data_IF_338323183227
#
_entry.id   IF_338323183227
#
_cell.length_a   1.000
_cell.length_b   1.000
_cell.length_c   1.000
_cell.angle_alpha   90.00
_cell.angle_beta   90.00
_cell.angle_gamma   90.00
#
_symmetry.space_group_name_H-M   'P 1'
#
loop_
_entity.id
_entity.type
_entity.pdbx_description
1 polymer ?
#
# COMPACT_ATOMS: atom_id res chain seq x y z
N UNK A 1 49.09 20.57 -5.91
CA UNK A 1 48.62 19.80 -6.45
C UNK A 1 46.95 20.11 -6.39
N UNK A 2 45.90 19.75 -7.75
CA UNK A 2 44.11 20.05 -7.44
C UNK A 2 43.69 18.86 -7.39
N UNK A 3 43.30 18.59 -5.32
CA UNK A 3 42.64 17.54 -5.24
C UNK A 3 40.97 17.20 -6.10
N UNK A 4 41.08 16.61 -6.56
CA UNK A 4 39.45 15.90 -6.81
C UNK A 4 38.61 15.66 -6.07
N UNK A 5 37.60 15.84 -5.82
CA UNK A 5 36.56 15.28 -5.61
C UNK A 5 35.60 14.30 -6.20
N UNK A 6 34.67 13.48 -5.52
CA UNK A 6 33.45 12.71 -6.50
C UNK A 6 32.36 12.87 -5.28
N UNK A 7 31.17 12.93 -6.41
CA UNK A 7 29.95 13.21 -5.62
C UNK A 7 29.26 11.42 -5.87
N UNK A 8 28.76 10.98 -5.11
CA UNK A 8 28.02 9.91 -4.75
C UNK A 8 26.04 10.03 -4.66
N UNK A 9 25.24 9.43 -5.07
CA UNK A 9 23.99 9.22 -4.94
C UNK A 9 23.35 7.89 -4.40
N UNK A 10 22.28 8.19 -3.81
CA UNK A 10 22.02 6.72 -3.36
C UNK A 10 20.38 7.49 -3.74
N UNK A 11 20.00 6.66 -5.01
CA UNK A 11 18.53 6.83 -5.13
C UNK A 11 17.18 6.27 -4.70
N UNK A 12 17.44 5.07 -3.95
CA UNK A 12 16.67 3.89 -3.09
C UNK A 12 16.81 5.37 -1.52
N UNK A 13 17.63 5.82 -1.46
CA UNK A 13 17.77 5.88 0.03
C UNK A 13 16.38 6.54 0.93
N UNK A 14 15.75 7.64 0.27
CA UNK A 14 14.47 8.56 0.81
C UNK A 14 13.33 7.33 0.95
N UNK A 15 13.35 6.29 0.11
CA UNK A 15 12.20 5.23 -0.22
C UNK A 15 12.49 3.93 0.80
N UNK A 16 13.99 3.36 1.39
CA UNK A 16 14.65 3.18 2.27
C UNK A 16 14.75 3.09 3.80
N UNK A 17 14.73 5.02 3.55
CA UNK A 17 14.04 5.15 5.08
C UNK A 17 12.92 5.22 5.67
N UNK A 18 11.99 5.83 4.57
CA UNK A 18 10.45 5.53 5.18
C UNK A 18 9.79 4.34 5.46
N UNK A 19 10.48 3.61 4.41
CA UNK A 19 9.99 1.85 4.78
C UNK A 19 10.40 1.57 6.07
N UNK A 20 11.65 1.88 6.47
CA UNK A 20 12.62 1.40 7.43
C UNK A 20 12.17 1.69 8.74
N UNK A 21 11.88 3.18 8.98
CA UNK A 21 10.87 3.47 10.26
C UNK A 21 9.39 3.55 9.98
N UNK A 22 8.74 3.06 9.11
CA UNK A 22 7.27 2.24 9.37
C UNK A 22 7.37 0.53 9.75
N UNK A 23 8.63 0.23 9.72
CA UNK A 23 8.63 -1.13 9.78
C UNK A 23 8.87 -0.92 11.34
N UNK A 24 10.11 -0.16 11.93
CA UNK A 24 10.45 0.28 13.20
C UNK A 24 9.54 0.54 13.75
N UNK A 25 8.42 1.27 13.56
CA UNK A 25 7.50 1.82 14.63
C UNK A 25 6.49 0.29 14.51
N UNK A 26 6.01 -0.26 13.52
CA UNK A 26 5.06 -1.63 13.69
C UNK A 26 5.41 -2.18 14.66
N UNK A 27 6.70 -2.96 14.54
CA UNK A 27 8.03 -3.86 15.49
C UNK A 27 7.70 -2.92 17.13
N UNK A 28 7.41 -1.88 17.02
CA UNK A 28 7.77 -0.82 18.17
C UNK A 28 9.20 -1.15 18.43
N UNK A 29 10.14 -1.06 17.89
CA UNK A 29 11.37 -0.62 17.88
C UNK A 29 11.87 1.09 18.08
N UNK A 30 12.77 1.15 19.00
CA UNK A 30 12.97 2.62 19.54
C UNK A 30 12.03 3.40 19.36
N UNK A 31 11.24 3.11 19.53
CA UNK A 31 9.68 4.46 20.04
C UNK A 31 9.81 4.85 21.70
N UNK A 32 9.48 5.99 21.32
CA UNK A 32 9.80 6.69 22.95
C UNK A 32 8.65 7.78 22.90
N UNK A 33 7.91 7.28 22.65
CA UNK A 33 6.16 8.17 22.82
C UNK A 33 5.40 7.63 22.27
N UNK A 34 4.00 7.62 23.03
CA UNK A 34 2.87 6.97 22.95
C UNK A 34 1.60 8.09 22.89
N UNK A 35 0.92 7.67 21.50
CA UNK A 35 -0.39 8.34 21.26
C UNK A 35 -1.78 7.82 21.91
N UNK A 36 -2.53 8.10 22.52
CA UNK A 36 -3.45 7.49 23.62
C UNK A 36 -5.22 8.18 22.59
N UNK A 37 -5.98 7.05 21.78
CA UNK A 37 -6.99 7.67 21.28
C UNK A 37 -8.31 6.46 21.19
N UNK A 38 -9.55 6.56 21.99
CA UNK A 38 -10.14 6.25 21.86
C UNK A 38 -9.89 4.83 23.06
N UNK A 39 -9.38 4.79 23.95
CA UNK A 39 -9.19 4.15 24.99
C UNK A 39 -7.45 2.82 24.25
N UNK A 40 -7.15 3.29 23.28
CA UNK A 40 -6.26 2.19 22.62
C UNK A 40 -5.10 3.32 22.78
N UNK A 41 -4.14 2.48 22.93
CA UNK A 41 -2.42 2.83 22.98
C UNK A 41 -1.20 2.75 21.87
N UNK A 42 -1.06 3.77 21.22
CA UNK A 42 0.06 3.57 20.05
C UNK A 42 1.35 4.06 19.92
N UNK A 43 2.38 3.34 20.24
CA UNK A 43 3.62 3.16 19.97
C UNK A 43 4.61 4.35 19.19
N UNK A 44 5.00 5.24 18.92
CA UNK A 44 5.73 6.21 17.81
C UNK A 44 6.79 6.62 18.26
N UNK A 45 7.47 7.00 17.08
CA UNK A 45 8.68 7.71 17.25
C UNK A 45 8.63 9.23 17.51
N UNK A 46 8.75 9.84 18.01
CA UNK A 46 9.06 11.35 19.08
C UNK A 46 9.36 11.87 17.46
N UNK A 47 10.48 11.62 16.78
CA UNK A 47 11.37 12.47 15.93
C UNK A 47 9.83 12.58 14.58
N UNK A 48 9.42 11.93 14.53
CA UNK A 48 8.92 11.50 13.06
C UNK A 48 7.78 12.31 13.35
N UNK A 49 7.12 11.71 14.60
CA UNK A 49 5.82 12.86 14.97
C UNK A 49 6.08 14.39 14.57
N UNK A 50 6.98 14.88 15.44
CA UNK A 50 7.53 16.17 15.56
C UNK A 50 8.08 16.81 14.01
N UNK A 51 8.11 16.16 13.25
CA UNK A 51 8.63 16.23 11.87
C UNK A 51 7.27 16.75 10.79
N UNK A 52 6.11 16.08 11.59
CA UNK A 52 5.13 15.84 10.95
C UNK A 52 3.73 16.57 11.51
N UNK A 53 4.15 17.35 12.89
CA UNK A 53 3.18 18.11 13.82
C UNK A 53 4.03 19.42 14.25
N UNK A 54 3.72 20.46 13.95
CA UNK A 54 4.26 21.45 14.40
C UNK A 54 3.68 21.38 16.23
N UNK A 55 1.92 21.44 16.11
CA UNK A 55 1.81 20.97 17.28
C UNK A 55 2.60 20.14 18.45
N UNK A 56 2.34 19.15 17.94
CA UNK A 56 3.01 18.04 19.11
C UNK A 56 4.57 18.17 19.40
N UNK A 57 5.19 18.96 18.27
CA UNK A 57 6.42 18.64 18.36
C UNK A 57 6.50 20.13 19.50
N UNK A 58 5.70 21.46 19.89
CA UNK A 58 6.29 22.47 20.57
C UNK A 58 5.53 21.82 21.98
N UNK A 59 4.39 20.68 22.40
CA UNK A 59 4.33 19.82 23.47
C UNK A 59 5.29 19.72 24.15
N UNK A 60 5.97 18.30 23.23
CA UNK A 60 6.98 17.76 23.76
C UNK A 60 8.14 18.28 23.95
N UNK A 61 8.21 19.62 23.49
CA UNK A 61 9.83 20.33 24.01
C UNK A 61 9.79 21.04 24.96
N UNK A 62 8.00 21.79 25.77
CA UNK A 62 7.78 22.06 26.66
C UNK A 62 7.74 21.39 27.75
N UNK A 63 7.48 20.12 27.72
CA UNK A 63 7.38 19.09 28.72
C UNK A 63 8.11 17.79 28.25
N UNK A 64 9.66 18.41 28.93
CA UNK A 64 10.58 17.42 28.71
C UNK A 64 10.19 15.93 29.75
N UNK A 65 9.95 14.61 28.97
CA UNK A 65 9.81 13.50 29.50
C UNK A 65 10.03 12.22 29.04
N UNK A 66 10.56 11.28 30.08
CA UNK A 66 11.29 9.97 29.17
C UNK A 66 10.20 8.99 28.21
N UNK A 67 9.33 9.16 28.36
CA UNK A 67 8.30 8.54 27.23
C UNK A 67 6.78 9.42 27.12
N UNK A 68 6.75 10.46 26.50
CA UNK A 68 5.77 11.26 26.66
C UNK A 68 4.02 9.74 26.17
N UNK A 69 2.88 10.66 27.11
CA UNK A 69 2.20 9.93 26.49
C UNK A 69 0.94 11.09 26.27
N UNK A 70 0.64 10.82 24.88
CA UNK A 70 -0.63 12.36 24.50
C UNK A 70 -1.77 11.56 24.43
N UNK A 71 -2.41 12.20 24.90
CA UNK A 71 -4.30 11.96 25.35
C UNK A 71 -5.24 12.40 23.91
N UNK A 72 -5.33 12.10 23.24
CA UNK A 72 -5.78 12.53 22.00
C UNK A 72 -7.28 12.68 21.90
N UNK A 73 -7.86 13.48 22.16
CA UNK A 73 -9.55 13.63 22.70
C UNK A 73 -10.27 13.56 20.82
N UNK A 74 -11.08 12.76 21.22
CA UNK A 74 -12.12 13.13 19.51
C UNK A 74 -11.54 12.12 18.59
N UNK A 75 -10.63 12.22 18.74
CA UNK A 75 -9.94 10.95 17.46
C UNK A 75 -10.24 9.70 17.75
N UNK A 76 -10.30 8.98 16.95
CA UNK A 76 -11.32 7.51 16.99
C UNK A 76 -9.87 6.74 16.32
N UNK A 77 -9.81 5.17 16.88
CA UNK A 77 -8.37 4.80 17.07
C UNK A 77 -8.33 4.36 15.21
N UNK A 78 -9.33 4.30 14.84
CA UNK A 78 -9.21 4.07 12.93
C UNK A 78 -8.68 5.44 12.49
N UNK A 79 -9.07 6.80 13.05
CA UNK A 79 -8.40 8.22 12.29
C UNK A 79 -6.91 8.19 12.94
N UNK A 80 -6.70 7.89 14.04
CA UNK A 80 -5.06 7.77 14.68
C UNK A 80 -4.39 6.84 13.62
N UNK A 81 -4.89 5.75 13.19
CA UNK A 81 -4.36 4.58 12.50
C UNK A 81 -4.00 5.46 11.54
N UNK A 82 -4.92 5.60 10.61
CA UNK A 82 -4.92 6.76 9.10
C UNK A 82 -3.78 7.25 9.00
N UNK A 83 -3.88 8.82 10.18
CA UNK A 83 -2.95 9.59 10.35
C UNK A 83 -1.56 9.27 10.69
N UNK A 84 -1.51 7.98 11.23
CA UNK A 84 0.06 7.33 11.21
C UNK A 84 0.38 6.55 10.59
N UNK A 85 -0.56 5.69 9.43
CA UNK A 85 0.29 5.41 7.98
C UNK A 85 0.27 6.34 7.10
N UNK A 86 -0.06 7.66 7.40
CA UNK A 86 0.20 8.71 6.06
C UNK A 86 1.58 9.35 6.86
N UNK A 87 1.67 9.02 8.13
CA UNK A 87 3.06 9.72 8.52
C UNK A 87 3.93 9.27 8.47
N UNK A 88 3.76 8.44 8.54
CA UNK A 88 5.18 6.97 8.39
C UNK A 88 4.79 6.92 6.60
N UNK A 89 4.30 6.65 6.06
CA UNK A 89 4.23 6.13 4.56
C UNK A 89 4.49 7.19 3.49
N UNK A 90 3.72 8.08 3.66
CA UNK A 90 3.54 9.63 2.73
C UNK A 90 2.49 9.16 2.44
N UNK A 91 1.51 8.24 2.32
CA UNK A 91 0.05 8.25 1.63
C UNK A 91 -0.94 7.58 2.76
N UNK A 92 -2.18 7.56 2.63
CA UNK A 92 -2.71 7.01 3.17
C UNK A 92 -4.62 6.68 2.19
N UNK A 93 -5.17 5.54 2.56
CA UNK A 93 -6.55 5.38 1.38
C UNK A 93 -6.96 5.50 3.18
N UNK A 94 -8.49 6.61 2.72
CA UNK A 94 -9.85 6.28 3.55
C UNK A 94 -10.99 6.68 2.69
N UNK A 95 -12.10 5.95 3.55
CA UNK A 95 -13.07 5.86 3.02
C UNK A 95 -13.76 7.40 2.74
N UNK A 96 -14.68 7.55 1.73
CA UNK A 96 -15.54 9.11 1.86
C UNK A 96 -16.03 8.98 3.32
N UNK A 97 -16.81 8.66 3.98
CA UNK A 97 -17.26 8.56 5.17
C UNK A 97 -16.56 9.02 6.03
N UNK A 98 -15.34 7.90 6.15
CA UNK A 98 -14.22 8.49 6.82
C UNK A 98 -12.96 9.54 6.65
N UNK A 99 -13.32 10.62 5.61
CA UNK A 99 -12.04 11.34 5.08
C UNK A 99 -12.55 12.78 6.10
N UNK A 100 -13.72 13.21 6.54
CA UNK A 100 -13.87 14.74 7.12
C UNK A 100 -13.43 14.06 8.73
N UNK A 101 -13.56 13.50 9.31
CA UNK A 101 -13.13 12.92 10.39
C UNK A 101 -11.49 13.10 10.62
N UNK A 102 -11.19 12.06 8.99
CA UNK A 102 -9.50 12.59 8.89
C UNK A 102 -8.91 13.44 8.86
N UNK A 103 -9.66 14.66 7.79
CA UNK A 103 -9.11 15.78 7.46
C UNK A 103 -8.84 16.98 9.05
N UNK A 104 -10.44 16.91 9.73
CA UNK A 104 -10.51 17.55 10.69
C UNK A 104 -9.43 17.05 11.83
N UNK A 105 -8.92 16.00 11.85
CA UNK A 105 -8.08 15.47 12.85
C UNK A 105 -6.85 15.83 12.15
N UNK A 106 -6.62 15.90 11.20
CA UNK A 106 -5.55 16.21 10.54
C UNK A 106 -5.36 17.73 10.83
N UNK A 107 -6.22 18.32 10.78
CA UNK A 107 -6.10 19.84 11.09
C UNK A 107 -6.10 20.40 12.52
N UNK A 108 -6.81 19.49 13.54
CA UNK A 108 -6.39 19.49 14.96
C UNK A 108 -5.06 19.37 15.26
N UNK A 109 -4.39 18.63 15.05
CA UNK A 109 -3.29 18.04 15.54
C UNK A 109 -2.22 18.76 14.55
N UNK A 110 -2.47 19.92 13.42
CA UNK A 110 -1.57 20.79 12.83
C UNK A 110 -0.59 19.52 12.14
N UNK A 111 -1.38 18.44 11.30
CA UNK A 111 -0.37 17.79 10.44
C UNK A 111 -0.41 18.48 9.08
N UNK A 112 1.17 18.91 8.90
CA UNK A 112 2.17 19.21 7.79
C UNK A 112 1.09 18.26 6.58
N UNK A 113 0.41 19.18 5.08
CA UNK A 113 0.01 18.79 4.02
C UNK A 113 -1.51 18.46 4.20
N UNK A 114 -2.26 18.21 5.54
CA UNK A 114 -3.44 18.23 5.89
C UNK A 114 -3.79 19.10 6.20
N UNK A 115 -3.65 20.17 7.32
CA UNK A 115 -3.86 21.13 8.19
C UNK A 115 -4.61 22.26 7.35
N UNK A 116 -4.27 22.56 5.78
CA UNK A 116 -4.71 23.55 4.93
C UNK A 116 -5.21 22.82 4.03
N UNK A 117 -6.04 21.55 4.20
CA UNK A 117 -6.68 20.95 2.89
C UNK A 117 -8.09 21.06 3.11
N UNK A 118 -9.11 21.83 2.21
CA UNK A 118 -10.20 22.24 2.25
C UNK A 118 -11.17 21.17 1.19
N UNK A 119 -11.52 20.30 1.26
CA UNK A 119 -13.00 19.52 0.56
C UNK A 119 -13.46 20.58 -0.37
N UNK A 120 -14.03 20.95 -1.44
CA UNK A 120 -14.47 21.75 -2.14
C UNK A 120 -16.42 20.97 -2.28
N UNK A 121 -17.15 21.90 -1.39
CA UNK A 121 -19.01 21.36 -1.42
C UNK A 121 -19.47 20.37 -2.95
N UNK A 122 -18.49 20.30 -3.79
CA UNK A 122 -18.78 19.88 -4.72
C UNK A 122 -19.71 18.04 -4.48
N UNK A 123 -19.09 17.71 -3.75
CA UNK A 123 -19.56 16.00 -2.99
C UNK A 123 -20.79 16.10 -2.61
N UNK A 124 -21.13 17.12 -2.15
CA UNK A 124 -22.16 17.28 -0.90
C UNK A 124 -24.03 16.72 -1.63
N UNK A 125 -24.05 17.15 -2.75
CA UNK A 125 -25.34 17.25 -3.31
C UNK A 125 -25.99 16.10 -3.19
N UNK A 126 -25.73 14.57 -2.78
CA UNK A 126 -26.32 13.44 -2.87
C UNK A 126 -27.25 13.16 -2.09
N UNK A 127 -27.07 13.86 -0.50
CA UNK A 127 -27.82 13.41 0.58
C UNK A 127 -29.95 14.26 0.76
N UNK A 128 -29.82 14.18 -0.73
CA UNK A 128 -31.68 14.60 -0.56
C UNK A 128 -32.54 14.45 -1.64
N UNK A 129 -33.07 12.85 -0.90
CA UNK A 129 -34.19 12.56 -1.83
C UNK A 129 -35.27 12.01 -0.21
N UNK A 130 -36.52 12.60 -0.14
CA UNK A 130 -37.32 12.66 0.79
C UNK A 130 -38.35 11.06 -0.01
N UNK A 131 -38.84 10.76 1.18
CA UNK A 131 -39.56 9.05 1.29
C UNK A 131 -40.37 9.28 0.34
N UNK A 132 -41.11 8.65 -0.59
CA UNK A 132 -42.48 8.07 -0.88
C UNK A 132 -42.21 6.67 -1.76
N UNK A 133 -43.11 5.39 -0.72
CA UNK A 133 -43.49 4.25 -1.38
C UNK A 133 -44.43 4.36 -2.53
N UNK A 134 -44.15 3.25 -3.03
CA UNK A 134 -44.56 2.26 -4.30
C UNK A 134 -44.31 1.37 -5.00
N UNK A 135 -44.99 0.09 -4.97
CA UNK A 135 -43.98 -0.78 -6.04
C UNK A 135 -43.98 -0.99 -6.84
N UNK A 136 -42.46 -1.38 -8.27
CA UNK A 136 -42.85 -2.15 -8.83
C UNK A 136 -41.29 -2.76 -9.60
N UNK A 137 -41.03 -4.00 -10.40
CA UNK A 137 -40.16 -4.70 -10.36
C UNK A 137 -39.54 -3.71 -11.74
N UNK A 138 -38.05 -3.49 -11.58
CA UNK A 138 -37.47 -3.45 -12.77
C UNK A 138 -36.00 -3.51 -12.33
N UNK A 139 -35.51 -4.55 -13.41
CA UNK A 139 -33.96 -4.86 -13.10
C UNK A 139 -32.79 -4.16 -14.25
N UNK A 140 -31.54 -4.17 -13.97
CA UNK A 140 -29.85 -3.60 -14.57
C UNK A 140 -29.57 -2.10 -14.14
N UNK A 141 -28.38 -2.62 -13.82
CA UNK A 141 -27.09 -1.61 -13.88
C UNK A 141 -26.53 -0.47 -13.29
N UNK A 142 -25.59 -0.82 -13.20
CA UNK A 142 -24.01 -0.24 -12.60
C UNK A 142 -24.17 1.35 -11.87
N UNK A 143 -23.68 1.12 -10.62
CA UNK A 143 -23.03 2.61 -9.99
C UNK A 143 -21.60 1.78 -10.35
N UNK A 144 -20.47 2.59 -10.64
CA UNK A 144 -19.09 2.87 -10.35
C UNK A 144 -18.53 3.90 -9.18
N UNK A 145 -18.67 2.74 -8.51
CA UNK A 145 -17.43 3.55 -7.34
C UNK A 145 -16.23 4.53 -8.02
N UNK A 146 -16.29 5.57 -8.28
CA UNK A 146 -15.25 6.11 -9.08
C UNK A 146 -14.03 6.44 -7.41
N UNK A 147 -13.16 5.68 -7.43
CA UNK A 147 -12.26 6.12 -6.48
C UNK A 147 -11.41 6.96 -7.03
N UNK A 148 -11.47 8.96 -6.24
CA UNK A 148 -11.09 9.92 -6.20
C UNK A 148 -9.60 9.97 -5.80
N UNK A 149 -8.60 9.41 -7.05
CA UNK A 149 -6.95 10.04 -6.18
C UNK A 149 -6.71 11.30 -6.12
N UNK A 150 -5.90 12.11 -5.21
CA UNK A 150 -5.79 12.95 -5.30
C UNK A 150 -3.75 13.31 -4.93
N UNK A 151 -3.23 14.23 -5.32
CA UNK A 151 -2.19 14.35 -5.29
C UNK A 151 -2.01 15.74 -5.04
N UNK A 152 -0.79 15.85 -3.55
CA UNK A 152 -0.50 17.10 -2.64
C UNK A 152 0.37 17.32 -3.30
N UNK A 153 0.08 18.18 -4.53
CA UNK A 153 1.36 19.35 -5.04
C UNK A 153 1.94 20.18 -4.06
N UNK A 154 3.22 20.05 -3.20
CA UNK A 154 3.96 21.30 -2.37
C UNK A 154 4.32 22.01 -3.97
N UNK A 155 4.19 23.27 -4.25
CA UNK A 155 4.80 24.18 -4.90
C UNK A 155 5.68 24.93 -3.55
N UNK A 156 6.69 24.65 -3.74
CA UNK A 156 7.62 25.58 -2.88
C UNK A 156 7.90 27.23 -3.74
N UNK A 157 8.00 28.02 -2.54
CA UNK A 157 8.02 29.10 -3.08
C UNK A 157 6.75 30.36 -3.46
N UNK A 158 6.95 31.19 -2.65
CA UNK A 158 5.82 32.51 -2.74
C UNK A 158 4.50 32.49 -2.22
N UNK A 159 4.04 33.40 -1.99
CA UNK A 159 3.08 34.01 -0.72
C UNK A 159 1.36 33.74 -1.02
N UNK A 160 0.37 32.83 -1.48
CA UNK A 160 -0.56 32.84 -1.86
C UNK A 160 -0.81 31.05 -1.76
N UNK A 161 -1.02 30.44 -1.28
CA UNK A 161 -1.61 28.99 -0.74
C UNK A 161 -2.76 28.65 -1.50
N UNK A 162 -3.40 28.49 -2.24
CA UNK A 162 -4.18 28.17 -3.10
C UNK A 162 -4.26 26.32 -3.15
N UNK A 163 -4.48 25.33 -2.90
CA UNK A 163 -4.63 24.14 -3.13
C UNK A 163 -5.78 23.89 -4.51
N UNK A 164 -5.60 23.81 -5.53
CA UNK A 164 -6.84 23.98 -6.83
C UNK A 164 -6.75 22.16 -7.18
N UNK A 165 -7.97 21.51 -7.42
CA UNK A 165 -8.76 20.79 -7.12
C UNK A 165 -9.13 20.40 -8.37
N UNK A 166 -8.37 19.60 -9.27
CA UNK A 166 -8.97 19.08 -10.53
C UNK A 166 -9.20 18.04 -10.47
N UNK A 167 -10.21 17.61 -11.52
CA UNK A 167 -10.81 15.99 -11.74
C UNK A 167 -9.68 15.88 -13.20
N UNK A 168 -8.88 14.91 -12.91
CA UNK A 168 -8.22 14.79 -14.18
C UNK A 168 -8.93 14.00 -15.16
N UNK A 169 -9.11 14.46 -15.89
CA UNK A 169 -9.54 13.23 -16.84
C UNK A 169 -8.32 12.82 -18.25
N UNK A 170 -8.10 11.38 -18.43
CA UNK A 170 -7.08 10.87 -19.45
C UNK A 170 -6.87 11.57 -20.34
N UNK A 171 -5.82 12.05 -20.79
CA UNK A 171 -5.37 12.72 -22.22
C UNK A 171 -3.81 12.10 -22.45
N UNK A 172 -3.61 11.75 -23.30
CA UNK A 172 -2.62 10.51 -23.52
C UNK A 172 -1.36 11.57 -24.01
N UNK A 173 -0.01 11.01 -23.45
CA UNK A 173 1.44 12.34 -23.93
C UNK A 173 2.45 11.23 -23.35
N UNK A 174 3.29 11.07 -24.10
CA UNK A 174 4.35 10.00 -24.08
C UNK A 174 5.81 11.09 -23.17
N UNK A 175 6.62 10.48 -22.59
CA UNK A 175 8.16 10.54 -22.46
C UNK A 175 9.13 9.60 -22.00
N UNK A 176 10.12 9.24 -22.39
CA UNK A 176 10.37 7.94 -22.08
C UNK A 176 11.92 8.24 -21.86
N UNK A 177 12.75 7.56 -20.76
CA UNK A 177 13.92 7.62 -20.10
C UNK A 177 14.89 6.95 -19.28
N UNK A 178 15.93 5.80 -19.89
CA UNK A 178 16.42 4.85 -19.09
C UNK A 178 17.83 5.35 -18.69
N UNK A 179 17.87 5.05 -17.62
CA UNK A 179 20.01 4.79 -17.46
C UNK A 179 20.29 3.81 -16.73
N UNK A 180 20.94 3.35 -16.63
CA UNK A 180 21.26 1.89 -15.81
C UNK A 180 22.64 2.42 -15.48
N UNK A 181 23.28 1.40 -13.73
CA UNK A 181 24.61 1.29 -13.39
C UNK A 181 25.32 0.76 -12.17
N UNK A 182 25.78 -0.56 -12.33
CA UNK A 182 25.75 -1.43 -10.86
C UNK A 182 26.87 -0.96 -10.02
N UNK A 183 26.97 -1.65 -8.97
CA UNK A 183 28.42 -2.45 -8.04
C UNK A 183 27.81 -2.78 -7.07
N UNK A 184 27.75 -4.12 -6.67
CA UNK A 184 28.06 -5.37 -5.66
C UNK A 184 28.37 -4.86 -4.10
N UNK A 185 28.00 -6.04 -3.35
CA UNK A 185 28.51 -6.58 -2.50
C UNK A 185 29.19 -6.34 -0.59
N UNK A 186 29.00 -6.85 0.12
CA UNK A 186 28.28 -7.83 0.78
C UNK A 186 28.75 -8.39 2.26
N UNK A 187 28.54 -9.10 3.23
CA UNK A 187 28.57 -9.78 4.49
C UNK A 187 28.12 -9.44 5.74
N UNK A 188 27.03 -9.81 6.24
CA UNK A 188 26.88 -11.02 7.02
C UNK A 188 26.85 -11.60 8.45
N UNK A 189 25.61 -11.27 9.08
CA UNK A 189 25.47 -12.26 10.44
C UNK A 189 24.23 -12.23 10.74
N UNK A 190 23.03 -12.70 11.19
CA UNK A 190 23.74 -14.32 12.23
C UNK A 190 22.86 -14.87 12.63
N UNK A 191 21.94 -15.75 13.22
CA UNK A 191 21.38 -16.64 14.04
C UNK A 191 19.74 -16.58 13.93
N UNK A 192 18.89 -17.91 13.39
CA UNK A 192 18.34 -18.77 14.11
C UNK A 192 16.82 -18.14 14.90
N UNK A 193 15.96 -17.69 13.75
CA UNK A 193 14.39 -17.44 13.91
C UNK A 193 13.56 -18.16 12.03
N UNK A 194 12.60 -18.86 12.42
CA UNK A 194 11.79 -19.61 11.15
C UNK A 194 11.16 -18.83 10.51
N UNK A 195 12.03 -17.77 10.22
CA UNK A 195 11.59 -16.56 9.22
C UNK A 195 11.40 -17.04 7.66
N UNK A 196 10.31 -16.52 6.93
CA UNK A 196 9.65 -16.88 5.50
C UNK A 196 10.90 -16.05 4.35
N UNK A 197 11.44 -15.32 4.95
CA UNK A 197 12.61 -14.40 4.60
C UNK A 197 13.54 -15.22 3.73
N UNK A 198 14.13 -16.58 4.55
CA UNK A 198 15.44 -17.62 4.32
C UNK A 198 14.78 -18.36 3.31
N UNK A 199 14.02 -19.33 3.73
CA UNK A 199 13.38 -20.41 2.58
C UNK A 199 12.80 -19.45 0.84
N UNK A 200 12.56 -18.49 0.81
CA UNK A 200 12.88 -17.43 -0.23
C UNK A 200 14.19 -17.06 -0.56
N UNK A 201 14.79 -17.02 0.30
CA UNK A 201 16.25 -16.76 -0.28
C UNK A 201 16.90 -18.01 -0.68
N UNK A 202 16.63 -19.05 -0.28
CA UNK A 202 17.73 -20.46 -0.84
C UNK A 202 17.13 -21.03 -2.37
N UNK A 203 16.11 -20.52 -2.43
CA UNK A 203 14.95 -20.95 -3.97
C UNK A 203 15.53 -20.30 -4.90
N UNK A 204 16.01 -19.09 -5.14
CA UNK A 204 16.75 -18.19 -6.23
C UNK A 204 18.41 -18.03 -6.67
N UNK A 205 19.34 -18.95 -5.63
CA UNK A 205 20.59 -19.11 -6.08
C UNK A 205 20.88 -19.83 -7.47
N UNK A 206 20.25 -20.13 -8.28
CA UNK A 206 20.32 -20.69 -9.57
C UNK A 206 19.61 -20.16 -10.70
N UNK A 207 19.49 -18.79 -11.40
CA UNK A 207 19.56 -18.52 -12.47
C UNK A 207 20.40 -16.79 -12.24
N UNK A 208 21.31 -17.46 -13.64
CA UNK A 208 22.08 -15.40 -13.89
C UNK A 208 20.59 -14.54 -14.31
N UNK A 209 20.51 -13.35 -13.09
CA UNK A 209 19.58 -12.87 -13.11
C UNK A 209 19.88 -11.44 -12.00
N UNK A 210 20.10 -10.48 -12.43
CA UNK A 210 19.95 -9.31 -11.69
C UNK A 210 18.45 -8.78 -11.17
N UNK A 211 17.99 -9.14 -10.24
CA UNK A 211 16.64 -8.44 -9.58
C UNK A 211 16.61 -7.44 -8.66
N UNK A 212 16.47 -6.59 -8.71
CA UNK A 212 16.30 -4.88 -7.96
C UNK A 212 15.45 -5.44 -7.10
N UNK A 213 15.50 -5.55 -5.51
CA UNK A 213 14.75 -5.67 -5.01
C UNK A 213 13.95 -4.23 -4.31
N UNK A 214 13.01 -3.85 -4.87
CA UNK A 214 11.80 -2.77 -4.28
C UNK A 214 10.76 -2.13 -4.85
N UNK A 215 10.31 -3.14 -5.94
CA UNK A 215 8.71 -3.79 -6.58
C UNK A 215 8.11 -4.28 -5.80
N UNK A 216 6.70 -4.44 -5.12
CA UNK A 216 5.85 -5.24 -4.38
C UNK A 216 5.94 -6.25 -5.95
N UNK A 217 7.05 -6.95 -5.94
CA UNK A 217 7.44 -7.76 -7.24
C UNK A 217 6.34 -8.92 -6.76
N UNK A 218 5.41 -9.20 -8.38
CA UNK A 218 4.41 -9.55 -8.90
C UNK A 218 5.04 -11.00 -8.91
N UNK A 219 4.36 -12.30 -7.83
CA UNK A 219 4.42 -13.71 -8.23
C UNK A 219 3.33 -14.05 -8.85
N UNK A 220 3.46 -15.50 -9.61
CA UNK A 220 2.97 -16.19 -10.03
C UNK A 220 2.79 -17.47 -8.82
N UNK A 221 1.79 -18.12 -8.92
CA UNK A 221 1.33 -19.74 -8.55
C UNK A 221 -0.05 -20.44 -9.28
N UNK A 222 -0.13 -21.21 -8.92
CA UNK A 222 -0.88 -21.99 -9.58
C UNK A 222 -2.19 -22.78 -8.45
N UNK A 223 -3.65 -22.86 -8.59
CA UNK A 223 -4.31 -23.72 -7.85
C UNK A 223 -3.91 -25.11 -7.97
N UNK A 224 -4.26 -25.85 -7.32
CA UNK A 224 -4.42 -27.55 -7.65
C UNK A 224 -5.46 -28.47 -8.56
N UNK A 225 -6.07 -27.20 -9.13
CA UNK A 225 -6.89 -27.21 -10.40
C UNK A 225 -5.95 -26.59 -11.92
N UNK A 226 -4.69 -25.94 -11.52
CA UNK A 226 -3.94 -25.33 -12.65
C UNK A 226 -4.75 -24.55 -12.81
N UNK A 227 -5.31 -23.25 -11.90
CA UNK A 227 -6.40 -22.38 -11.58
C UNK A 227 -5.31 -20.98 -11.61
N UNK A 228 -4.62 -19.97 -12.86
CA UNK A 228 -3.49 -18.87 -12.43
C UNK A 228 -4.02 -18.16 -11.15
N UNK A 229 -2.72 -18.13 -10.67
CA UNK A 229 -2.83 -17.25 -9.46
C UNK A 229 -1.66 -16.00 -9.06
N UNK A 230 -2.26 -15.00 -8.64
CA UNK A 230 -1.27 -14.06 -8.30
C UNK A 230 -0.91 -13.80 -6.92
N UNK A 231 0.88 -13.19 -6.44
CA UNK A 231 0.73 -13.28 -4.90
C UNK A 231 1.17 -11.76 -5.12
N UNK A 232 0.50 -11.12 -4.48
CA UNK A 232 1.01 -9.42 -4.49
C UNK A 232 0.70 -8.88 -2.80
N UNK A 233 1.61 -8.44 -2.21
CA UNK A 233 1.67 -7.96 -0.90
C UNK A 233 0.90 -9.28 0.41
N UNK A 234 1.29 -9.90 -0.09
CA UNK A 234 0.57 -10.74 1.13
C UNK A 234 -0.59 -11.95 0.86
N UNK A 235 -1.25 -10.86 -0.07
CA UNK A 235 -2.56 -11.73 -0.99
C UNK A 235 -2.16 -12.73 -1.69
N UNK A 236 -3.39 -13.17 -2.21
CA UNK A 236 -3.18 -14.13 -3.35
C UNK A 236 -4.63 -14.05 -4.15
N UNK A 237 -4.64 -13.77 -5.33
CA UNK A 237 -5.52 -13.54 -6.18
C UNK A 237 -5.76 -14.61 -7.26
N UNK A 238 -7.02 -14.83 -7.57
CA UNK A 238 -7.28 -15.88 -9.15
C UNK A 238 -7.42 -14.63 -10.20
N UNK A 239 -7.45 -15.27 -11.09
CA UNK A 239 -7.22 -14.49 -12.17
C UNK A 239 -8.54 -15.06 -12.82
N UNK A 240 -9.52 -13.42 -13.18
CA UNK A 240 -10.84 -13.76 -13.48
C UNK A 240 -10.87 -13.59 -14.60
N UNK A 241 -10.24 -12.58 -15.36
CA UNK A 241 -10.09 -12.44 -16.79
C UNK A 241 -9.42 -12.07 -17.46
N UNK A 242 -8.67 -12.12 -18.76
CA UNK A 242 -8.12 -11.44 -19.57
C UNK A 242 -8.17 -10.38 -20.70
N UNK A 243 -8.02 -9.70 -20.98
CA UNK A 243 -8.92 -8.55 -21.79
C UNK A 243 -7.59 -8.18 -23.36
N UNK A 244 -8.04 -8.16 -24.48
CA UNK A 244 -7.73 -7.85 -25.26
C UNK A 244 -6.41 -7.25 -25.67
N UNK A 245 -6.10 -6.09 -24.86
CA UNK A 245 -5.11 -5.50 -24.61
C UNK A 245 -3.98 -5.38 -23.28
N UNK A 246 -4.63 -7.02 -22.78
CA UNK A 246 -3.30 -8.00 -22.10
C UNK A 246 -3.61 -7.40 -20.52
N UNK A 247 -4.79 -7.00 -20.15
CA UNK A 247 -4.93 -6.45 -18.53
C UNK A 247 -5.51 -7.29 -17.89
N UNK A 248 -5.31 -7.96 -16.96
CA UNK A 248 -5.68 -9.12 -16.58
C UNK A 248 -6.43 -8.58 -15.33
N UNK A 249 -7.71 -8.67 -14.68
CA UNK A 249 -8.25 -8.72 -13.88
C UNK A 249 -8.29 -9.61 -12.85
N UNK A 250 -7.82 -9.52 -11.64
CA UNK A 250 -7.52 -10.48 -10.57
C UNK A 250 -7.97 -10.17 -9.27
N UNK A 251 -9.21 -11.31 -8.45
CA UNK A 251 -9.70 -11.42 -7.39
C UNK A 251 -9.35 -12.28 -6.22
N UNK A 252 -9.51 -11.48 -5.30
CA UNK A 252 -8.98 -12.08 -3.79
C UNK A 252 -9.68 -13.56 -3.56
N UNK A 253 -8.80 -14.46 -3.44
CA UNK A 253 -8.84 -15.99 -3.11
C UNK A 253 -10.15 -15.81 -2.21
N UNK A 254 -11.09 -15.18 -1.40
CA UNK A 254 -11.65 -15.42 -0.35
C UNK A 254 -12.65 -14.48 -0.96
N UNK A 255 -12.90 -14.33 -2.16
CA UNK A 255 -13.94 -13.63 -2.37
C UNK A 255 -15.58 -13.81 -2.86
N UNK A 256 -15.52 -15.80 -3.01
CA UNK A 256 -16.70 -16.59 -2.67
C UNK A 256 -16.62 -17.18 -1.19
N UNK A 257 -15.91 -16.81 -0.21
CA UNK A 257 -16.12 -17.30 0.72
C UNK A 257 -17.15 -16.76 1.61
N UNK A 258 -17.12 -17.23 2.74
CA UNK A 258 -18.34 -16.41 4.06
C UNK A 258 -18.08 -14.93 4.21
N UNK A 259 -16.26 -14.83 4.29
CA UNK A 259 -15.84 -13.42 4.07
C UNK A 259 -16.56 -12.42 3.19
N UNK A 260 -16.75 -12.89 1.71
CA UNK A 260 -17.03 -12.26 0.89
C UNK A 260 -15.73 -10.68 0.30
N UNK A 261 -14.35 -11.19 0.18
CA UNK A 261 -13.38 -10.54 -0.09
C UNK A 261 -13.82 -9.60 -1.34
N UNK A 262 -13.73 -7.92 -0.93
CA UNK A 262 -14.09 -7.18 -2.28
C UNK A 262 -13.19 -7.01 -2.74
N UNK A 263 -11.54 -6.94 -2.67
CA UNK A 263 -10.50 -6.83 -3.20
C UNK A 263 -10.46 -7.08 -4.13
N UNK A 264 -9.67 -6.47 -5.61
CA UNK A 264 -9.01 -6.94 -6.63
C UNK A 264 -8.06 -6.01 -7.02
N UNK A 265 -7.43 -6.81 -8.30
CA UNK A 265 -6.12 -5.80 -8.50
C UNK A 265 -6.32 -6.12 -10.32
N UNK A 266 -6.05 -5.07 -10.81
CA UNK A 266 -6.05 -4.92 -12.40
C UNK A 266 -4.65 -4.99 -13.08
N UNK A 267 -3.46 -5.61 -13.25
CA UNK A 267 -2.77 -5.38 -14.02
C UNK A 267 -2.69 -5.81 -15.84
N UNK A 268 -1.43 -5.06 -15.75
CA UNK A 268 -1.29 -4.93 -17.50
C UNK A 268 0.10 -5.14 -18.04
N UNK A 269 0.06 -6.41 -18.71
CA UNK A 269 1.26 -7.04 -18.56
C UNK A 269 1.81 -7.63 -17.38
N UNK A 270 3.21 -7.08 -17.34
CA UNK A 270 4.07 -7.18 -15.89
C UNK A 270 3.77 -6.03 -14.80
N UNK A 271 2.51 -5.07 -14.75
CA UNK A 271 2.64 -4.03 -14.13
C UNK A 271 1.33 -3.94 -13.70
N UNK A 272 1.41 -3.44 -12.00
CA UNK A 272 0.34 -3.49 -11.46
C UNK A 272 -0.70 -2.20 -11.71
N UNK A 273 -1.86 -1.97 -12.59
CA UNK A 273 -2.75 -0.95 -12.68
C UNK A 273 -2.98 -0.31 -11.67
N UNK A 274 -3.41 -1.01 -11.25
CA UNK A 274 -5.05 -0.45 -10.24
C UNK A 274 -5.41 -1.82 -9.44
N UNK A 275 -5.08 -1.32 -7.92
CA UNK A 275 -6.03 -2.02 -6.63
C UNK A 275 -7.54 -1.45 -6.58
N UNK A 276 -8.07 -2.32 -6.08
CA UNK A 276 -9.52 -1.63 -6.28
C UNK A 276 -9.96 -2.41 -4.48
N UNK A 277 -10.50 -1.94 -3.58
CA UNK A 277 -11.14 -2.19 -2.63
C UNK A 277 -10.00 -2.72 -1.64
N UNK A 278 -10.01 -2.65 -0.66
CA UNK A 278 -9.08 -3.27 0.82
C UNK A 278 -9.83 -4.59 1.33
N UNK A 279 -8.78 -5.57 1.64
CA UNK A 279 -8.61 -6.48 1.95
C UNK A 279 -9.44 -6.46 3.49
N UNK A 280 -10.52 -7.06 3.74
CA UNK A 280 -11.25 -7.23 4.95
C UNK A 280 -11.26 -8.82 5.63
N UNK A 281 -10.19 -9.41 5.72
CA UNK A 281 -9.52 -10.28 6.09
C UNK A 281 -8.18 -10.48 6.52
N UNK A 282 -7.34 -11.32 7.27
CA UNK A 282 -5.86 -11.40 7.66
C UNK A 282 -5.27 -11.55 6.49
N UNK A 283 -3.39 -11.65 5.96
CA UNK A 283 -2.86 -12.07 5.14
C UNK A 283 -2.79 -13.29 4.72
N UNK A 284 -2.45 -13.99 3.80
CA UNK A 284 -2.21 -15.15 3.15
C UNK A 284 -1.42 -16.03 3.34
N UNK A 285 -0.70 -15.69 4.07
CA UNK A 285 0.48 -15.94 4.38
C UNK A 285 0.60 -17.89 5.25
N UNK A 286 -0.14 -18.45 5.44
CA UNK A 286 -0.60 -19.56 5.37
C UNK A 286 -0.33 -20.68 3.98
N UNK A 287 -1.47 -19.90 3.37
CA UNK A 287 -1.71 -20.42 1.73
C UNK A 287 0.03 -19.88 1.08
N UNK A 288 0.50 -18.95 1.22
CA UNK A 288 1.32 -18.76 0.45
C UNK A 288 2.98 -19.22 0.93
N UNK A 289 3.09 -19.93 2.53
CA UNK A 289 4.02 -20.93 2.78
C UNK A 289 4.13 -22.30 2.16
N UNK A 290 2.80 -22.62 1.99
CA UNK A 290 2.64 -23.59 1.59
C UNK A 290 2.63 -24.28 0.26
N UNK A 291 2.71 -22.94 -0.62
CA UNK A 291 3.59 -22.91 -2.09
C UNK A 291 4.73 -22.44 -2.41
N UNK A 292 5.31 -21.89 -1.39
CA UNK A 292 6.91 -21.65 -1.07
C UNK A 292 7.56 -23.30 -0.40
N UNK A 293 7.31 -23.72 0.26
CA UNK A 293 6.96 -25.43 0.90
C UNK A 293 7.18 -26.55 -0.18
N UNK A 294 6.25 -26.15 -1.54
CA UNK A 294 5.66 -26.95 -2.42
C UNK A 294 6.44 -26.73 -3.70
N UNK A 295 7.35 -25.42 -3.90
CA UNK A 295 8.53 -25.10 -4.95
C UNK A 295 7.70 -24.36 -6.07
N UNK A 296 6.35 -23.84 -5.91
CA UNK A 296 5.17 -24.14 -7.20
C UNK A 296 5.17 -22.07 -7.40
N UNK A 297 5.85 -21.38 -6.75
CA UNK A 297 6.52 -19.84 -7.31
C UNK A 297 6.84 -19.48 -7.94
N UNK A 298 6.27 -18.35 -9.04
CA UNK A 298 7.33 -18.32 -10.04
C UNK A 298 7.01 -16.50 -10.36
N UNK A 299 8.34 -15.91 -10.82
CA UNK A 299 8.38 -14.61 -11.18
C UNK A 299 7.88 -14.52 -12.50
N UNK A 300 8.08 -15.24 -13.35
CA UNK A 300 7.33 -15.00 -14.46
C UNK A 300 5.73 -15.80 -14.60
N UNK A 301 4.59 -14.81 -15.25
CA UNK A 301 3.70 -15.21 -15.50
C UNK A 301 3.40 -16.39 -16.37
N UNK A 302 4.36 -16.37 -17.46
CA UNK A 302 4.65 -17.80 -18.45
C UNK A 302 4.64 -19.10 -17.84
N UNK A 303 5.79 -19.29 -16.62
CA UNK A 303 5.99 -20.12 -16.20
C UNK A 303 4.94 -20.86 -15.63
N UNK A 304 4.05 -20.01 -15.15
CA UNK A 304 2.99 -20.15 -14.06
C UNK A 304 2.02 -20.71 -14.98
N UNK A 305 1.85 -19.68 -15.92
CA UNK A 305 0.81 -20.48 -17.11
C UNK A 305 1.25 -22.03 -17.71
N UNK A 306 1.96 -22.64 -17.87
CA UNK A 306 3.06 -23.70 -18.01
C UNK A 306 2.57 -24.34 -17.24
N UNK A 307 2.97 -24.34 -16.17
CA UNK A 307 2.90 -25.20 -14.99
C UNK A 307 1.08 -25.39 -14.25
N UNK A 308 -0.02 -24.35 -14.56
CA UNK A 308 -1.03 -24.47 -14.82
C UNK A 308 -1.55 -25.46 -15.75
N UNK A 309 -0.98 -25.39 -17.07
CA UNK A 309 -1.38 -26.69 -18.46
C UNK A 309 -1.24 -27.55 -18.01
N UNK A 310 0.16 -27.91 -17.49
CA UNK A 310 0.94 -29.26 -16.69
C UNK A 310 0.18 -30.24 -15.82
N UNK A 311 -0.78 -29.12 -14.82
CA UNK A 311 -1.60 -29.81 -13.89
C UNK A 311 -3.18 -30.19 -14.29
N UNK A 312 -3.34 -29.54 -15.59
CA UNK A 312 -4.84 -30.08 -15.84
C UNK A 312 -4.65 -31.03 -17.13
N UNK A 313 -3.63 -31.50 -17.22
CA UNK A 313 -3.31 -32.71 -18.45
C UNK A 313 -3.45 -33.53 -17.43
N UNK A 314 -2.38 -34.14 -16.02
CA UNK A 314 -2.44 -34.83 -15.19
C UNK A 314 -3.49 -35.54 -14.77
N UNK A 315 -4.47 -34.10 -14.47
CA UNK A 315 -5.25 -34.04 -13.46
C UNK A 315 -6.87 -35.02 -14.75
N UNK A 316 -6.15 -35.38 -16.21
CA UNK A 316 -7.04 -35.73 -16.98
C UNK A 316 -6.75 -37.41 -17.63
N UNK A 317 -5.60 -36.97 -17.46
CA UNK A 317 -5.20 -39.02 -17.30
C UNK A 317 -4.83 -39.92 -16.22
N UNK A 318 -5.82 -39.06 -15.21
CA UNK A 318 -6.61 -40.00 -14.15
C UNK A 318 -7.67 -40.31 -14.02
#
# INVERSE_FOLDING_TARGET
MAQSQFSLMWNAHKKNICNGLSTLQQNGEFVDMTLAADGHLVKVHQVIIALASSYIKDLISTAQCPHPVIFLNKISYTTLSAILEYVYTGEVLVSIENLNDFLQAGKELHIKGLEDMKIHDSLNSSQNFSKNDNDAECSMDTLNDEICYFEISNKDDDDSKYVEMTKIRDTEGESTMVLSTNDDNLYTDGNDDDSMTDVIKAQFEKQDGNFDKNYSVMQYTVSNQGSLQMILNRYVYYLKHTNRNNSRQWRCVDYLNNIKCPAHVITKDDVVIQRISAHVHPFHDKKILKKVRAGTIFSAINEAVQEGKNKKNQNNDE
#
